data_IF_935996259811
#
_entry.id   IF_935996259811
#
_cell.length_a   1.000
_cell.length_b   1.000
_cell.length_c   1.000
_cell.angle_alpha   90.00
_cell.angle_beta   90.00
_cell.angle_gamma   90.00
#
_symmetry.space_group_name_H-M   'P 1'
#
loop_
_entity.id
_entity.type
_entity.pdbx_description
1 polymer ?
#
# COMPACT_ATOMS: atom_id res chain seq x y z
N UNK A 1 -13.56 -5.12 -14.47
CA UNK A 1 -13.98 -5.43 -13.51
C UNK A 1 -13.25 -4.43 -12.04
N UNK A 2 -14.39 -3.82 -10.92
CA UNK A 2 -13.99 -2.72 -10.51
C UNK A 2 -13.00 -3.46 -9.31
N UNK A 3 -11.92 -2.42 -9.24
CA UNK A 3 -11.24 -3.10 -7.65
C UNK A 3 -11.06 -1.50 -6.75
N UNK A 4 -12.45 -1.08 -6.26
CA UNK A 4 -12.09 0.09 -5.78
C UNK A 4 -12.02 -0.42 -4.03
N UNK A 5 -12.54 -1.75 -4.09
CA UNK A 5 -12.39 -1.88 -2.41
C UNK A 5 -11.21 -2.32 -2.08
N UNK A 6 -10.11 -2.68 -3.15
CA UNK A 6 -8.47 -2.69 -2.72
C UNK A 6 -8.14 -1.56 -2.66
N UNK A 7 -7.37 -1.73 -1.50
CA UNK A 7 -6.53 -0.44 -0.38
C UNK A 7 -4.85 -0.87 -0.74
N UNK A 8 -3.95 -0.17 -1.18
CA UNK A 8 -2.69 -0.68 -0.68
C UNK A 8 -1.62 0.67 0.18
N UNK A 9 -1.10 -0.50 1.30
CA UNK A 9 -0.62 0.28 2.37
C UNK A 9 1.37 0.64 2.41
N UNK A 10 1.77 1.66 2.09
CA UNK A 10 3.01 1.92 2.08
C UNK A 10 3.28 1.63 4.06
N UNK A 11 4.35 0.83 4.77
CA UNK A 11 4.39 1.47 5.98
C UNK A 11 5.77 1.50 6.16
N UNK A 12 6.00 3.05 6.78
CA UNK A 12 6.93 4.00 6.81
C UNK A 12 8.02 3.48 5.93
N UNK A 13 7.62 4.21 4.26
CA UNK A 13 8.52 4.78 3.33
C UNK A 13 9.75 5.19 3.71
N UNK A 14 10.99 4.94 3.18
CA UNK A 14 12.40 5.59 3.07
C UNK A 14 12.28 6.11 2.43
N UNK A 15 11.88 6.13 0.82
CA UNK A 15 12.38 6.87 -0.28
C UNK A 15 11.16 7.81 -1.22
N UNK A 16 10.92 8.56 -1.44
CA UNK A 16 9.91 9.51 -1.79
C UNK A 16 9.77 8.64 -3.63
N UNK A 17 10.53 8.19 -4.02
CA UNK A 17 10.84 7.95 -5.34
C UNK A 17 9.77 6.76 -5.61
N UNK A 18 10.20 5.85 -4.80
CA UNK A 18 8.84 4.78 -4.76
C UNK A 18 7.70 4.76 -4.20
N UNK A 19 7.36 5.76 -3.33
CA UNK A 19 5.74 6.16 -3.06
C UNK A 19 5.50 6.06 -4.70
N UNK A 20 6.06 7.49 -5.31
CA UNK A 20 5.80 7.62 -7.14
C UNK A 20 5.53 6.44 -7.88
N UNK A 21 6.99 5.90 -7.60
CA UNK A 21 6.52 4.54 -8.96
C UNK A 21 5.75 3.76 -8.12
N UNK A 22 5.23 3.43 -7.09
CA UNK A 22 4.03 2.48 -6.68
C UNK A 22 2.61 3.03 -6.95
N UNK A 23 2.61 4.55 -6.76
CA UNK A 23 0.96 5.12 -7.82
C UNK A 23 1.42 5.10 -8.84
N UNK A 24 2.28 5.07 -9.77
CA UNK A 24 2.34 4.77 -11.15
C UNK A 24 1.53 3.85 -11.64
N UNK A 25 2.60 2.24 -10.92
CA UNK A 25 1.80 1.45 -11.02
C UNK A 25 0.51 0.84 -10.35
N UNK A 26 0.11 1.40 -9.59
CA UNK A 26 -1.11 1.14 -9.13
C UNK A 26 -1.97 1.41 -10.51
N UNK A 27 -1.54 2.55 -11.13
CA UNK A 27 -2.46 3.71 -11.96
C UNK A 27 -2.69 2.76 -13.28
N UNK A 28 -1.49 2.37 -14.05
CA UNK A 28 -1.55 1.37 -14.49
C UNK A 28 -2.43 0.03 -14.43
N UNK A 29 -2.89 -0.31 -12.98
CA UNK A 29 -3.84 -1.53 -13.24
C UNK A 29 -4.83 -1.03 -12.73
N UNK A 30 -5.20 0.15 -13.04
CA UNK A 30 -6.92 0.60 -12.36
C UNK A 30 -6.90 0.48 -10.61
N UNK A 31 -5.79 0.21 -10.17
CA UNK A 31 -6.00 0.57 -8.85
C UNK A 31 -6.07 2.34 -8.55
N UNK A 32 -6.70 2.78 -7.39
CA UNK A 32 -6.34 4.12 -7.18
C UNK A 32 -6.11 4.12 -5.53
N UNK A 33 -6.06 3.51 -4.43
CA UNK A 33 -6.06 3.99 -3.37
C UNK A 33 -4.90 3.34 -2.55
N UNK A 34 -4.45 4.36 -2.58
CA UNK A 34 -2.81 4.59 -1.48
C UNK A 34 -2.67 5.66 -0.54
N UNK A 35 -2.30 4.61 1.17
CA UNK A 35 -1.98 5.63 2.54
C UNK A 35 -0.99 4.71 2.43
N UNK A 36 -0.22 5.96 3.32
CA UNK A 36 1.00 6.02 3.99
C UNK A 36 1.38 5.97 5.03
N UNK A 37 1.63 4.90 5.91
CA UNK A 37 2.02 4.96 7.35
C UNK A 37 3.16 5.57 8.09
N UNK A 38 3.09 6.46 8.55
CA UNK A 38 4.76 6.91 9.14
C UNK A 38 6.25 7.08 8.34
N UNK A 39 5.39 8.23 7.37
CA UNK A 39 6.75 8.03 6.08
C UNK A 39 7.65 8.36 7.00
N UNK A 40 9.28 8.25 6.65
CA UNK A 40 9.95 8.74 7.10
C UNK A 40 10.55 10.12 6.29
N UNK A 41 9.64 10.38 5.51
CA UNK A 41 9.56 11.71 4.60
C UNK A 41 8.54 12.74 4.35
N UNK A 42 8.93 13.77 4.07
CA UNK A 42 7.74 14.65 4.69
C UNK A 42 6.66 14.30 3.37
N UNK A 43 5.51 14.89 3.85
CA UNK A 43 4.17 14.75 2.92
C UNK A 43 3.72 16.28 3.13
N UNK A 44 3.46 16.61 1.85
CA UNK A 44 3.66 16.17 0.62
C UNK A 44 4.90 16.12 -0.13
N UNK A 45 5.16 15.78 -1.19
CA UNK A 45 7.06 15.16 -1.14
C UNK A 45 7.01 15.54 -3.05
N UNK A 46 7.51 16.41 -3.12
CA UNK A 46 7.71 16.72 -4.52
C UNK A 46 8.71 15.90 -5.49
N UNK A 47 9.59 15.08 -4.77
CA UNK A 47 10.10 13.77 -5.72
C UNK A 47 8.98 12.68 -5.72
N UNK A 48 8.10 12.39 -4.82
CA UNK A 48 6.99 11.72 -4.96
C UNK A 48 6.12 11.90 -6.51
N UNK A 49 5.58 12.96 -6.57
CA UNK A 49 4.58 13.62 -7.40
C UNK A 49 5.62 13.53 -8.48
N UNK A 50 7.38 13.68 -9.36
CA UNK A 50 7.81 13.77 -10.21
C UNK A 50 7.81 12.57 -10.34
N UNK A 51 8.12 11.75 -9.96
CA UNK A 51 7.94 9.83 -10.13
C UNK A 51 6.99 9.49 -10.87
N UNK A 52 5.68 9.39 -10.04
CA UNK A 52 4.35 9.30 -10.15
C UNK A 52 3.96 9.38 -11.96
N UNK A 53 4.15 10.49 -12.24
CA UNK A 53 4.15 10.26 -13.59
C UNK A 53 2.70 9.82 -14.23
N UNK A 54 1.33 10.75 -14.11
CA UNK A 54 0.35 10.70 -14.67
C UNK A 54 -0.68 10.08 -13.79
N UNK A 55 0.31 9.98 -12.30
CA UNK A 55 -1.04 9.27 -11.64
C UNK A 55 -0.45 10.47 -9.92
N UNK A 56 -0.52 11.33 -10.14
CA UNK A 56 0.01 12.45 -9.50
C UNK A 56 -1.27 12.41 -8.26
N UNK A 57 -2.96 12.18 -8.84
CA UNK A 57 -3.96 12.09 -8.24
C UNK A 57 -3.69 11.79 -7.16
N UNK A 58 -3.33 9.96 -7.25
CA UNK A 58 -3.27 8.69 -6.52
C UNK A 58 -2.51 9.46 -5.57
N UNK A 59 -1.35 10.31 -5.37
CA UNK A 59 -0.22 10.88 -4.25
C UNK A 59 -1.08 11.92 -3.66
N UNK A 60 -1.45 12.91 -4.37
CA UNK A 60 -2.49 14.23 -4.10
C UNK A 60 -3.72 13.04 -2.86
N UNK A 61 -4.45 12.36 -3.29
CA UNK A 61 -5.56 12.18 -2.89
C UNK A 61 -5.35 10.97 -1.32
N UNK A 62 -3.77 10.64 -1.73
CA UNK A 62 -2.78 9.62 -0.64
C UNK A 62 -3.59 10.12 1.15
N UNK A 63 -3.75 9.44 1.77
CA UNK A 63 -4.00 9.07 3.21
C UNK A 63 -2.84 9.20 3.83
N UNK A 64 -2.27 9.87 4.90
CA UNK A 64 -1.25 9.77 5.62
C UNK A 64 -1.82 9.15 7.07
N UNK A 65 -1.39 8.18 8.08
CA UNK A 65 -1.53 8.03 9.22
C UNK A 65 -0.34 7.89 9.86
N UNK A 66 -0.74 7.92 11.16
CA UNK A 66 0.68 8.17 12.26
C UNK A 66 0.45 6.53 12.73
N UNK A 67 0.25 5.85 12.70
CA UNK A 67 0.58 4.16 12.88
C UNK A 67 -0.30 3.48 11.86
N UNK A 68 -0.41 1.85 12.16
CA UNK A 68 -0.25 0.87 10.83
C UNK A 68 -2.15 0.46 11.88
N UNK A 69 -2.50 0.73 13.16
CA UNK A 69 -3.70 0.35 13.45
C UNK A 69 -4.84 1.00 12.53
N UNK A 70 -4.59 2.57 13.14
CA UNK A 70 -5.95 3.96 12.37
C UNK A 70 -6.02 3.34 10.58
N UNK A 71 -4.66 2.93 10.14
CA UNK A 71 -4.93 2.49 9.04
C UNK A 71 -5.68 1.28 7.90
N UNK A 72 -6.01 0.40 9.24
CA UNK A 72 -6.16 -1.24 8.45
C UNK A 72 -7.63 -1.29 9.11
N UNK A 73 -8.09 -0.83 10.34
CA UNK A 73 -9.35 -0.75 11.35
C UNK A 73 -10.53 -0.94 10.50
N UNK A 74 -10.88 -0.49 9.27
CA UNK A 74 -12.12 -0.86 8.77
C UNK A 74 -11.64 -1.94 7.51
N UNK A 75 -11.10 -2.42 7.56
CA UNK A 75 -10.74 -4.14 6.17
C UNK A 75 -10.72 -4.81 6.99
N UNK A 76 -11.51 -5.89 6.06
CA UNK A 76 -12.47 -6.87 6.16
C UNK A 76 -10.84 -8.31 6.16
N UNK A 77 -10.21 -7.77 5.08
CA UNK A 77 -8.87 -9.08 4.98
C UNK A 77 -7.48 -7.65 5.15
N UNK A 78 -6.67 -7.92 5.08
CA UNK A 78 -5.29 -7.45 5.42
C UNK A 78 -4.27 -8.40 5.24
N UNK A 79 -3.50 -7.84 4.19
CA UNK A 79 -2.44 -8.76 3.67
C UNK A 79 -1.44 -8.40 3.71
N UNK A 80 -0.24 -8.96 4.34
CA UNK A 80 1.15 -8.13 4.41
C UNK A 80 1.93 -8.72 3.42
N UNK A 81 2.57 -8.36 2.65
CA UNK A 81 3.96 -8.56 1.81
C UNK A 81 5.14 -8.89 2.97
N UNK A 82 5.72 -10.14 2.81
CA UNK A 82 7.10 -10.45 3.32
C UNK A 82 7.33 -11.71 2.54
N UNK A 83 8.90 -11.16 2.74
CA UNK A 83 9.82 -12.34 2.16
C UNK A 83 10.52 -13.40 3.31
N UNK A 84 10.13 -12.99 4.55
CA UNK A 84 10.37 -13.66 6.01
C UNK A 84 9.04 -13.98 6.94
N UNK A 85 8.96 -15.40 7.33
CA UNK A 85 7.95 -15.41 8.35
C UNK A 85 8.27 -15.25 9.49
N UNK A 86 7.74 -13.82 10.03
CA UNK A 86 8.03 -12.97 11.39
C UNK A 86 7.47 -13.34 12.42
N UNK A 87 6.22 -14.03 12.67
CA UNK A 87 5.42 -14.14 13.65
C UNK A 87 3.95 -14.80 13.15
N UNK A 88 4.40 -16.07 13.94
CA UNK A 88 3.37 -17.17 14.15
C UNK A 88 1.97 -16.93 14.14
N UNK A 89 1.61 -16.03 14.71
CA UNK A 89 -0.15 -15.44 15.16
C UNK A 89 -0.71 -14.73 13.63
N UNK A 90 0.30 -14.55 12.64
CA UNK A 90 -0.02 -14.42 11.32
C UNK A 90 -0.43 -15.52 10.66
N UNK A 91 -1.39 -15.93 9.40
CA UNK A 91 -1.75 -16.65 8.40
C UNK A 91 -0.60 -15.82 7.42
N UNK A 92 -0.21 -16.62 6.91
CA UNK A 92 1.07 -16.81 5.78
C UNK A 92 0.31 -17.44 4.36
N UNK A 93 0.11 -16.95 3.48
CA UNK A 93 -0.67 -17.23 2.04
C UNK A 93 0.43 -17.02 1.45
N UNK A 94 0.43 -17.81 -0.16
CA UNK A 94 1.39 -18.04 -1.04
C UNK A 94 0.68 -17.17 -2.26
N UNK A 95 1.57 -16.46 -3.13
CA UNK A 95 0.90 -15.74 -4.41
C UNK A 95 0.39 -16.27 -4.90
N UNK A 96 0.01 -17.94 -5.06
CA UNK A 96 -1.14 -18.70 -5.86
C UNK A 96 -2.26 -18.44 -5.34
N UNK A 97 -2.68 -18.26 -3.69
CA UNK A 97 -3.55 -18.29 -3.23
C UNK A 97 -4.23 -16.57 -3.07
N UNK A 98 -3.87 -15.96 -3.79
CA UNK A 98 -4.33 -14.44 -3.91
C UNK A 98 -5.86 -14.37 -4.64
N UNK A 99 -6.02 -15.47 -5.44
CA UNK A 99 -7.17 -15.88 -6.21
C UNK A 99 -8.22 -15.82 -5.45
N UNK A 100 -8.24 -16.63 -4.00
CA UNK A 100 -8.87 -16.75 -3.31
C UNK A 100 -10.15 -15.70 -2.59
N UNK A 101 -8.98 -14.29 -2.94
CA UNK A 101 -9.39 -13.36 -1.71
C UNK A 101 -10.55 -13.08 -2.52
N UNK A 102 -11.77 -12.41 -1.27
CA UNK A 102 -12.69 -12.10 -1.66
C UNK A 102 -12.62 -10.39 -1.88
N UNK A 103 -12.62 -9.71 -3.17
CA UNK A 103 -12.11 -8.26 -3.59
C UNK A 103 -13.69 -7.55 -3.74
N UNK A 104 -14.65 -8.26 -3.15
CA UNK A 104 -16.20 -7.25 -2.80
C UNK A 104 -15.65 -7.10 -1.61
N UNK A 105 -15.44 -7.44 -0.51
CA UNK A 105 -14.95 -6.79 0.48
C UNK A 105 -13.94 -5.99 0.46
N UNK A 106 -13.46 -5.33 1.81
CA UNK A 106 -12.39 -4.00 1.52
C UNK A 106 -10.99 -5.32 2.03
N UNK A 107 -10.06 -4.76 1.39
CA UNK A 107 -9.02 -5.70 1.24
C UNK A 107 -7.54 -4.54 1.15
N UNK A 108 -6.76 -4.43 2.20
CA UNK A 108 -5.60 -4.16 2.00
C UNK A 108 -4.01 -4.93 1.88
N UNK A 109 -3.42 -4.28 0.79
CA UNK A 109 -2.28 -5.04 1.25
C UNK A 109 -1.46 -3.95 1.45
N UNK A 110 0.03 -4.80 2.62
CA UNK A 110 0.67 -3.56 3.39
C UNK A 110 2.08 -4.04 2.48
N UNK A 111 3.19 -3.26 2.34
CA UNK A 111 4.21 -3.28 2.28
C UNK A 111 5.26 -2.77 2.82
N UNK A 112 6.25 -3.38 3.66
CA UNK A 112 6.95 -2.76 4.37
C UNK A 112 8.06 -1.87 3.75
N UNK A 113 8.84 -1.26 4.72
CA UNK A 113 9.88 -0.35 4.24
C UNK A 113 10.97 -1.04 3.28
N UNK A 114 11.66 -0.34 2.56
CA UNK A 114 12.54 -1.20 1.10
C UNK A 114 13.75 -1.48 2.01
N UNK A 115 14.41 -1.03 3.21
CA UNK A 115 15.13 -1.88 3.43
C UNK A 115 15.42 -2.99 4.48
N UNK A 116 13.94 -3.26 5.01
CA UNK A 116 13.90 -4.13 6.19
C UNK A 116 12.38 -4.86 5.13
N UNK A 117 11.92 -5.07 4.27
CA UNK A 117 10.83 -5.44 3.96
C UNK A 117 9.94 -6.39 4.10
#
# INVERSE_FOLDING_TARGET
MSFSNVHFILYKPQLPENIGACARALKNFNFRNLSVVSPKISFPNKKALATSVGAKNIIQSCKIYNNLEKSIKDFNCIIATTTRIRNKNFKYISVKNLKSINYKKKVAFIFGPEASG
#
